data_IF_931905370741
#
_entry.id   IF_931905370741
#
_cell.length_a   1.000
_cell.length_b   1.000
_cell.length_c   1.000
_cell.angle_alpha   90.00
_cell.angle_beta   90.00
_cell.angle_gamma   90.00
#
_symmetry.space_group_name_H-M   'P 1'
#
loop_
_entity.id
_entity.type
_entity.pdbx_description
1 polymer ?
#
# COMPACT_ATOMS: atom_id res chain seq x y z
N UNK A 1 -7.08 28.56 0.75
CA UNK A 1 -7.15 26.79 0.65
C UNK A 1 -6.02 26.17 0.20
N UNK A 2 -5.60 25.30 0.99
CA UNK A 2 -4.72 24.36 0.62
C UNK A 2 -5.25 23.10 -0.13
N UNK A 3 -4.97 23.15 -1.31
CA UNK A 3 -5.11 22.32 -2.02
C UNK A 3 -5.47 20.19 -1.38
N UNK A 4 -6.22 19.51 -1.62
CA UNK A 4 -6.48 18.17 -1.14
C UNK A 4 -5.29 17.66 -1.52
N UNK A 5 -4.33 16.97 -0.73
CA UNK A 5 -3.47 15.85 -1.28
C UNK A 5 -3.51 14.53 -1.63
N UNK A 6 -4.86 14.26 -1.90
CA UNK A 6 -5.32 13.16 -2.39
C UNK A 6 -4.91 12.34 -3.24
N UNK A 7 -4.53 13.21 -4.39
CA UNK A 7 -4.09 12.79 -5.67
C UNK A 7 -2.55 12.06 -5.08
N UNK A 8 -1.65 12.92 -4.14
CA UNK A 8 -0.14 12.57 -3.48
C UNK A 8 -0.53 11.02 -2.86
N UNK A 9 -1.37 11.49 -2.10
CA UNK A 9 -2.06 10.18 -0.89
C UNK A 9 -1.65 8.72 -1.75
N UNK A 10 -2.45 9.12 -2.82
CA UNK A 10 -3.23 7.74 -3.72
C UNK A 10 -1.97 7.21 -4.32
N UNK A 11 -1.14 8.33 -4.92
CA UNK A 11 0.09 7.89 -5.65
C UNK A 11 1.37 7.55 -4.58
N UNK A 12 1.58 7.93 -3.71
CA UNK A 12 1.84 7.46 -2.36
C UNK A 12 1.83 5.76 -2.48
N UNK A 13 0.38 5.42 -2.13
CA UNK A 13 -0.16 4.13 -1.82
C UNK A 13 0.29 3.35 -3.22
N UNK A 14 0.00 3.58 -4.73
CA UNK A 14 0.33 2.67 -5.97
C UNK A 14 1.95 2.54 -5.42
N UNK A 15 2.56 3.14 -4.98
CA UNK A 15 4.45 3.22 -5.32
C UNK A 15 4.75 2.67 -4.33
N UNK A 16 4.03 2.73 -2.62
CA UNK A 16 4.36 1.07 -1.61
C UNK A 16 3.87 0.31 -2.56
N UNK A 17 2.47 0.01 -2.74
CA UNK A 17 1.88 -1.21 -3.26
C UNK A 17 2.53 -1.75 -4.26
N UNK A 18 3.31 -1.34 -5.73
CA UNK A 18 4.13 -1.87 -5.96
C UNK A 18 5.51 -2.44 -5.86
N UNK A 19 5.99 -1.81 -4.59
CA UNK A 19 7.07 -2.22 -3.61
C UNK A 19 6.52 -3.56 -2.86
N UNK A 20 5.42 -3.80 -2.42
CA UNK A 20 5.01 -4.71 -1.51
C UNK A 20 4.78 -5.86 -2.56
N UNK A 21 3.97 -5.79 -3.58
CA UNK A 21 3.70 -6.66 -5.01
C UNK A 21 5.00 -7.58 -5.26
N UNK A 22 5.78 -5.91 -5.80
CA UNK A 22 7.25 -6.85 -6.21
C UNK A 22 8.35 -7.71 -4.78
N UNK A 23 7.97 -7.48 -4.16
CA UNK A 23 8.51 -7.90 -2.57
C UNK A 23 8.03 -9.61 -2.91
N UNK A 24 6.67 -9.67 -2.28
CA UNK A 24 5.88 -11.35 -3.11
C UNK A 24 6.19 -11.83 -4.03
N UNK A 25 6.37 -11.57 -5.13
CA UNK A 25 6.66 -12.01 -6.74
C UNK A 25 8.16 -12.64 -6.66
N UNK A 26 9.13 -11.75 -6.12
CA UNK A 26 10.73 -12.35 -5.85
C UNK A 26 10.77 -13.39 -4.89
N UNK A 27 9.43 -13.30 -3.97
CA UNK A 27 9.84 -14.62 -2.62
C UNK A 27 9.20 -15.52 -3.60
N UNK A 28 8.00 -15.72 -3.96
CA UNK A 28 7.44 -16.36 -5.12
C UNK A 28 8.29 -17.17 -6.36
N UNK A 29 9.55 -16.20 -6.65
CA UNK A 29 10.25 -17.10 -7.72
C UNK A 29 11.79 -17.34 -7.11
N UNK A 30 11.97 -16.87 -5.95
CA UNK A 30 12.91 -17.55 -5.03
C UNK A 30 12.76 -19.11 -4.81
N UNK A 31 11.34 -19.18 -4.13
CA UNK A 31 10.72 -20.57 -3.80
C UNK A 31 10.67 -21.26 -4.53
N UNK A 32 10.22 -20.80 -6.25
CA UNK A 32 9.85 -21.92 -7.22
C UNK A 32 11.50 -22.04 -7.83
N UNK A 33 12.69 -21.12 -7.75
CA UNK A 33 13.75 -21.43 -8.52
C UNK A 33 13.62 -20.95 -9.73
N UNK A 34 12.79 -20.47 -10.24
CA UNK A 34 12.03 -19.87 -11.82
C UNK A 34 11.45 -18.98 -11.79
N UNK A 35 11.49 -17.70 -12.94
CA UNK A 35 10.88 -16.56 -13.25
C UNK A 35 9.49 -17.04 -13.92
N UNK A 36 9.65 -18.35 -14.38
CA UNK A 36 8.45 -18.75 -15.31
C UNK A 36 7.34 -18.87 -14.35
N UNK A 37 7.02 -19.10 -13.21
CA UNK A 37 6.44 -19.01 -12.90
C UNK A 37 5.56 -17.54 -12.63
N UNK A 38 5.51 -16.61 -12.95
CA UNK A 38 5.13 -15.11 -13.05
C UNK A 38 4.12 -15.40 -13.94
N UNK A 39 3.20 -14.88 -14.03
CA UNK A 39 2.28 -14.22 -14.97
C UNK A 39 2.66 -12.79 -15.62
N UNK A 40 2.26 -12.20 -16.54
CA UNK A 40 2.84 -11.28 -17.39
C UNK A 40 2.84 -9.90 -16.60
N UNK A 41 1.32 -9.88 -16.24
CA UNK A 41 1.13 -8.97 -15.67
C UNK A 41 2.48 -8.83 -14.24
N UNK A 42 2.51 -9.96 -13.24
CA UNK A 42 3.02 -9.97 -12.57
C UNK A 42 4.98 -9.40 -12.53
N UNK A 43 5.22 -9.53 -14.11
CA UNK A 43 6.54 -9.16 -14.34
C UNK A 43 6.48 -8.01 -15.18
N UNK A 44 5.06 -7.27 -15.27
CA UNK A 44 5.26 -6.11 -15.52
C UNK A 44 4.71 -5.25 -14.43
N UNK A 45 4.78 -5.73 -13.29
CA UNK A 45 4.55 -5.02 -11.83
C UNK A 45 6.09 -4.62 -11.72
N UNK A 46 7.01 -5.64 -11.74
CA UNK A 46 8.39 -5.73 -11.11
C UNK A 46 8.95 -4.67 -12.04
N UNK A 47 9.13 -4.53 -13.56
CA UNK A 47 9.55 -3.80 -14.37
C UNK A 47 9.14 -2.07 -13.70
N UNK A 48 7.70 -1.59 -13.31
CA UNK A 48 6.94 -0.64 -13.22
C UNK A 48 7.45 -0.51 -12.08
N UNK A 49 7.70 -1.34 -10.94
CA UNK A 49 7.92 -0.96 -9.22
C UNK A 49 9.65 -0.40 -9.66
N UNK A 50 10.43 -0.54 -10.41
CA UNK A 50 12.08 -0.11 -10.85
C UNK A 50 12.04 1.32 -11.50
N UNK A 51 11.17 1.92 -11.50
CA UNK A 51 10.75 3.28 -11.79
C UNK A 51 10.32 3.93 -13.48
N UNK A 52 9.58 3.01 -13.78
CA UNK A 52 8.91 3.27 -15.54
C UNK A 52 7.50 2.96 -15.20
N UNK A 53 7.51 4.53 -14.27
CA UNK A 53 5.55 4.91 -14.63
C UNK A 53 5.12 5.30 -15.41
N UNK A 54 5.73 5.58 -16.27
CA UNK A 54 4.73 6.25 -17.97
C UNK A 54 4.21 5.67 -17.94
N UNK A 55 4.38 3.98 -18.29
CA UNK A 55 3.85 2.94 -18.61
C UNK A 55 2.17 2.65 -17.30
N UNK A 56 2.56 3.13 -16.23
CA UNK A 56 1.66 2.65 -15.23
C UNK A 56 -0.23 3.39 -15.50
N UNK A 57 -0.13 4.74 -15.64
CA UNK A 57 -1.10 5.10 -16.27
C UNK A 57 -2.20 4.26 -17.25
N UNK A 58 -1.80 3.86 -17.65
CA UNK A 58 -2.36 3.05 -18.52
C UNK A 58 -3.18 1.60 -18.34
N UNK A 59 -2.81 1.67 -17.07
CA UNK A 59 -2.94 0.13 -16.33
C UNK A 59 -3.73 -0.59 -15.51
N UNK A 60 -4.99 -0.21 -15.53
CA UNK A 60 -5.88 0.40 -13.99
C UNK A 60 -5.66 -0.95 -13.22
N UNK A 61 -5.64 -2.18 -14.05
CA UNK A 61 -6.05 -3.41 -12.89
C UNK A 61 -4.15 -3.47 -11.93
N UNK A 62 -2.89 -3.34 -12.73
CA UNK A 62 -1.69 -3.01 -11.53
C UNK A 62 -1.87 -2.22 -10.94
N UNK A 63 -2.67 -0.44 -11.05
CA UNK A 63 -3.02 0.37 -10.11
C UNK A 63 -3.78 -0.04 -8.98
N UNK A 64 -5.30 -0.75 -9.16
CA UNK A 64 -5.60 -1.58 -8.47
C UNK A 64 -5.04 -2.73 -7.71
N UNK A 65 -4.55 -3.40 -8.08
CA UNK A 65 -3.45 -4.77 -7.58
C UNK A 65 -2.58 -4.08 -6.23
N UNK A 66 -1.93 -2.60 -6.91
CA UNK A 66 -1.30 -2.05 -6.10
C UNK A 66 -1.68 -1.05 -4.69
N UNK A 67 -3.04 -0.30 -5.08
CA UNK A 67 -3.96 0.07 -3.54
C UNK A 67 -4.39 -0.63 -2.86
N UNK A 68 -4.71 -1.96 -3.24
CA UNK A 68 -5.19 -3.39 -2.57
C UNK A 68 -4.11 -4.01 -2.07
N UNK A 69 -2.58 -4.01 -2.26
CA UNK A 69 -2.05 -4.29 -0.94
C UNK A 69 -1.30 -3.83 -0.15
N UNK A 70 -1.44 -1.67 -0.91
CA UNK A 70 -1.06 -1.13 0.34
C UNK A 70 -1.80 -0.94 1.34
N UNK A 71 -3.35 -1.06 1.30
CA UNK A 71 -4.39 -0.84 1.87
C UNK A 71 -4.32 -2.51 3.00
N UNK A 72 -4.05 -3.96 2.31
CA UNK A 72 -4.15 -4.83 2.86
C UNK A 72 -2.81 -5.23 4.02
N UNK A 73 -1.55 -4.09 3.62
CA UNK A 73 -0.37 -3.79 4.42
C UNK A 73 -0.41 -2.72 5.38
N UNK A 74 -1.72 -2.18 5.59
CA UNK A 74 -1.99 -0.60 6.21
C UNK A 74 -3.27 -1.69 7.44
N UNK A 75 -3.71 -2.36 6.60
CA UNK A 75 -4.82 -3.38 7.52
C UNK A 75 -3.89 -4.39 8.80
N UNK A 76 -2.73 -4.42 8.09
CA UNK A 76 -1.93 -5.71 8.65
C UNK A 76 -1.27 -5.32 10.00
N UNK A 77 -1.04 -3.86 9.86
CA UNK A 77 0.03 -3.21 10.77
C UNK A 77 -1.35 -2.68 11.82
N UNK A 78 -2.44 -2.67 11.34
CA UNK A 78 -3.32 -2.28 12.38
C UNK A 78 -3.67 -3.41 13.41
N UNK A 79 -3.93 -4.65 12.55
CA UNK A 79 -4.07 -6.17 13.45
C UNK A 79 -2.64 -6.22 14.21
N UNK A 80 -1.67 -5.84 14.06
CA UNK A 80 -0.54 -6.21 14.61
C UNK A 80 -0.56 -5.67 15.83
N UNK A 81 -0.55 -4.41 15.91
CA UNK A 81 -0.69 -2.98 16.87
C UNK A 81 -2.18 -2.99 18.04
N UNK A 82 -2.89 -4.19 17.87
CA UNK A 82 -4.10 -4.99 18.21
C UNK A 82 -5.09 -3.70 18.10
N UNK A 83 -5.40 -2.41 16.83
CA UNK A 83 -6.46 -1.54 16.73
C UNK A 83 -7.89 -2.90 16.65
N UNK A 84 -8.58 -2.64 17.61
CA UNK A 84 -10.07 -2.92 17.21
C UNK A 84 -11.28 -2.77 16.56
N UNK A 85 -10.72 -1.07 16.30
CA UNK A 85 -11.89 -0.23 15.89
C UNK A 85 -11.37 0.17 14.66
N UNK A 86 -10.32 -0.51 13.97
CA UNK A 86 -9.77 0.42 12.90
C UNK A 86 -9.76 -0.61 11.20
N UNK A 87 -9.90 0.03 10.01
CA UNK A 87 -10.21 0.10 8.73
C UNK A 87 -9.69 0.53 7.79
N UNK A 88 -8.78 0.39 6.96
CA UNK A 88 -8.53 1.16 6.39
C UNK A 88 -8.94 0.89 4.81
N UNK A 89 -9.42 1.28 4.25
CA UNK A 89 -10.26 1.39 2.74
C UNK A 89 -9.27 2.28 1.25
N UNK A 90 -8.67 3.43 1.76
CA UNK A 90 -8.17 4.21 1.20
C UNK A 90 -6.91 5.31 1.88
N UNK A 91 -6.25 5.61 0.56
CA UNK A 91 -4.97 5.95 1.27
C UNK A 91 -5.21 7.68 1.50
N UNK A 92 -6.28 8.29 1.30
CA UNK A 92 -6.64 9.71 1.31
C UNK A 92 -7.44 10.13 2.56
N UNK A 93 -8.39 9.18 2.97
CA UNK A 93 -9.20 9.44 4.14
C UNK A 93 -10.35 10.11 4.14
N UNK A 94 -11.07 9.85 2.27
CA UNK A 94 -11.79 10.58 1.92
C UNK A 94 -13.27 9.48 2.81
N UNK A 95 -14.59 9.61 3.17
CA UNK A 95 -15.71 9.17 3.58
C UNK A 95 -15.76 8.20 2.94
N UNK A 96 -15.87 6.97 3.63
CA UNK A 96 -16.24 5.66 2.95
C UNK A 96 -16.95 4.65 4.52
N UNK A 97 -17.84 4.03 4.70
CA UNK A 97 -18.32 3.38 5.92
C UNK A 97 -17.21 2.29 5.85
N UNK A 98 -16.86 1.80 5.08
CA UNK A 98 -15.71 0.88 5.53
C UNK A 98 -14.08 1.53 5.83
N UNK A 99 -14.10 2.35 6.09
CA UNK A 99 -12.85 3.33 6.34
C UNK A 99 -13.27 3.92 7.48
N UNK A 100 -12.64 3.26 8.61
CA UNK A 100 -13.22 3.92 10.47
C UNK A 100 -11.64 3.62 10.79
N UNK A 101 -12.29 4.19 11.99
CA UNK A 101 -10.83 3.94 13.12
C UNK A 101 -11.82 4.56 14.88
N UNK A 102 -11.05 4.56 15.73
CA UNK A 102 -12.01 5.28 16.91
C UNK A 102 -10.23 6.54 17.22
N UNK A 103 -10.88 7.26 18.53
CA UNK A 103 -10.01 8.23 18.96
C UNK A 103 -8.63 7.24 19.91
N UNK A 104 -9.25 5.86 20.17
CA UNK A 104 -8.05 5.51 21.41
C UNK A 104 -7.15 4.86 19.76
N UNK A 105 -7.78 4.34 19.06
CA UNK A 105 -6.88 3.46 17.88
C UNK A 105 -6.00 4.67 17.06
N UNK A 106 -6.20 5.92 17.10
CA UNK A 106 -5.74 6.77 16.15
C UNK A 106 -4.64 7.14 17.26
N UNK A 107 -4.71 7.57 18.71
CA UNK A 107 -3.65 8.00 19.33
C UNK A 107 -2.56 6.58 19.64
N UNK A 108 -2.85 5.31 19.39
CA UNK A 108 -1.55 4.40 19.62
C UNK A 108 -1.18 4.32 18.36
N UNK A 109 -1.73 4.69 17.23
CA UNK A 109 -1.01 4.93 15.78
C UNK A 109 -0.02 6.14 16.04
N UNK A 110 -0.75 6.94 16.45
CA UNK A 110 -0.08 8.69 16.24
C UNK A 110 1.45 7.64 17.94
N UNK A 111 1.03 7.36 18.94
CA UNK A 111 2.52 6.92 19.73
C UNK A 111 3.49 6.36 19.31
N UNK A 112 2.81 5.70 18.37
CA UNK A 112 3.94 4.58 17.84
C UNK A 112 4.50 4.87 16.45
N UNK A 113 3.88 5.97 16.07
CA UNK A 113 4.59 7.21 14.83
C UNK A 113 5.73 7.79 15.40
N UNK A 114 5.46 8.39 16.97
CA UNK A 114 6.37 8.94 17.85
C UNK A 114 7.54 8.37 18.03
N UNK A 115 7.86 6.83 17.91
CA UNK A 115 8.76 5.95 18.28
C UNK A 115 10.06 6.50 17.26
N UNK A 116 9.60 6.88 15.56
CA UNK A 116 10.55 7.23 14.81
C UNK A 116 10.90 8.63 14.87
N UNK A 117 12.27 8.21 14.65
CA UNK A 117 12.99 9.72 14.75
C UNK A 117 12.77 10.37 13.60
N UNK A 118 12.45 10.01 11.79
CA UNK A 118 12.46 10.38 11.12
C UNK A 118 11.03 11.06 11.27
N UNK A 119 9.95 10.48 11.61
CA UNK A 119 8.58 11.00 11.85
C UNK A 119 8.18 12.30 13.15
N UNK A 120 9.08 12.08 13.79
CA UNK A 120 9.72 12.92 15.15
C UNK A 120 10.08 14.32 14.69
#
# INVERSE_FOLDING_TARGET
MLPSGNDAAQSLGIHFGLLILRAEFLNLCKASKSMQVLEKWQADVIKLSMGNYIELENNQEIINAALNAFYREMNRNAAEMKLKDTNFLSAHGMHHDQNYSSALDIALISHQCMKNSTFR
#
